data_IF_169800712839
#
_entry.id   IF_169800712839
#
_cell.length_a   1.000
_cell.length_b   1.000
_cell.length_c   1.000
_cell.angle_alpha   90.00
_cell.angle_beta   90.00
_cell.angle_gamma   90.00
#
_symmetry.space_group_name_H-M   'P 1'
#
loop_
_entity.id
_entity.type
_entity.pdbx_description
1 polymer ?
#
# COMPACT_ATOMS: atom_id res chain seq x y z
N UNK A 1 -1.03 -4.49 -8.47
CA UNK A 1 -0.76 -4.54 -7.06
C UNK A 1 -1.77 -3.65 -6.54
N UNK A 2 -2.96 -3.61 -5.57
CA UNK A 2 -3.78 -2.72 -5.17
C UNK A 2 -3.07 -2.63 -3.80
N UNK A 3 -3.31 -1.47 -3.41
CA UNK A 3 -3.20 -1.00 -2.11
C UNK A 3 -3.49 0.39 -1.48
N UNK A 4 -3.81 0.23 0.15
CA UNK A 4 -4.84 0.56 0.37
C UNK A 4 -4.44 0.89 2.17
N UNK A 5 -4.39 1.96 2.76
CA UNK A 5 -3.86 2.52 3.89
C UNK A 5 -5.78 2.91 4.81
N UNK A 6 -5.38 2.30 6.40
CA UNK A 6 -6.34 2.73 7.41
C UNK A 6 -6.02 3.66 8.30
N UNK A 7 -6.62 4.66 8.70
CA UNK A 7 -6.12 5.46 9.70
C UNK A 7 -7.02 4.88 10.84
N UNK A 8 -6.99 4.60 12.16
CA UNK A 8 -7.32 4.70 13.61
C UNK A 8 -7.13 5.70 14.75
N UNK A 9 -7.07 6.65 14.03
CA UNK A 9 -6.89 7.99 14.45
C UNK A 9 -7.05 7.81 16.46
N UNK A 10 -8.00 6.85 17.29
CA UNK A 10 -8.52 7.08 18.71
C UNK A 10 -6.77 6.33 18.97
N UNK A 11 -6.18 5.83 18.43
CA UNK A 11 -5.86 4.67 18.74
C UNK A 11 -4.10 4.75 18.61
N UNK A 12 -4.40 5.77 17.65
CA UNK A 12 -2.79 6.73 17.50
C UNK A 12 -2.31 5.44 15.86
N UNK A 13 -2.86 4.86 15.16
CA UNK A 13 -2.02 3.80 14.33
C UNK A 13 -2.83 3.85 13.24
N UNK A 14 -2.34 2.96 12.18
CA UNK A 14 -2.17 3.01 10.65
C UNK A 14 -2.17 1.22 10.30
N UNK A 15 -3.13 0.57 9.54
CA UNK A 15 -3.35 -0.20 9.12
C UNK A 15 -2.95 -0.17 7.38
N UNK A 16 -2.38 -1.79 7.23
CA UNK A 16 -1.71 -1.14 5.84
C UNK A 16 -2.38 -2.43 5.10
N UNK A 17 -2.60 -2.75 3.93
CA UNK A 17 -3.06 -3.64 3.02
C UNK A 17 -2.91 -3.35 1.88
N UNK A 18 -2.07 -4.37 1.16
CA UNK A 18 -1.51 -4.85 -0.26
C UNK A 18 -2.51 -6.22 -0.88
N UNK A 19 -2.47 -6.60 -2.09
CA UNK A 19 -2.69 -7.73 -2.80
C UNK A 19 -1.97 -7.29 -3.95
N UNK A 20 -1.66 -8.56 -4.30
CA UNK A 20 -1.11 -8.80 -5.74
C UNK A 20 -2.04 -9.61 -6.65
N UNK A 21 -2.33 -9.59 -7.80
CA UNK A 21 -2.94 -10.41 -8.82
C UNK A 21 -2.59 -10.50 -10.19
N UNK A 22 -2.70 -11.42 -10.97
CA UNK A 22 -1.73 -12.61 -11.85
C UNK A 22 -2.37 -11.45 -13.01
N UNK A 23 -2.23 -11.81 -14.10
CA UNK A 23 -2.71 -11.13 -15.30
C UNK A 23 -4.31 -11.66 -15.86
N UNK A 24 -4.91 -12.86 -15.15
CA UNK A 24 -6.02 -13.22 -14.91
C UNK A 24 -6.99 -12.39 -13.96
N UNK A 25 -6.35 -11.59 -13.16
CA UNK A 25 -7.17 -10.81 -11.71
C UNK A 25 -7.26 -11.76 -10.66
N UNK A 26 -6.72 -13.22 -10.89
CA UNK A 26 -6.61 -13.65 -9.67
C UNK A 26 -5.76 -13.47 -8.73
N UNK A 27 -5.91 -13.24 -7.11
CA UNK A 27 -5.47 -12.92 -5.99
C UNK A 27 -4.14 -13.87 -6.04
N UNK A 28 -2.75 -13.81 -6.15
CA UNK A 28 -1.82 -14.36 -5.99
C UNK A 28 -0.67 -14.24 -4.57
N UNK A 29 -1.21 -13.45 -3.75
CA UNK A 29 -0.46 -12.98 -2.79
C UNK A 29 -1.06 -11.98 -1.83
N UNK A 30 -0.93 -12.08 -0.23
CA UNK A 30 -1.56 -10.81 0.42
C UNK A 30 -0.62 -10.31 0.88
N UNK A 31 -1.01 -9.01 1.81
CA UNK A 31 0.13 -8.24 2.36
C UNK A 31 -0.79 -7.29 3.36
N UNK A 32 -0.27 -7.34 4.73
CA UNK A 32 -1.19 -6.69 5.74
C UNK A 32 -0.33 -6.17 7.10
N UNK A 33 -0.01 -5.25 7.33
CA UNK A 33 0.63 -4.74 8.69
C UNK A 33 0.19 -3.58 9.26
N UNK A 34 0.20 -3.57 10.90
CA UNK A 34 -0.14 -2.70 11.44
C UNK A 34 1.13 -1.73 11.87
N UNK A 35 0.94 -0.25 11.53
CA UNK A 35 1.85 0.42 12.87
C UNK A 35 1.14 1.33 13.29
N UNK A 36 1.96 1.22 14.79
CA UNK A 36 1.57 1.86 15.60
C UNK A 36 2.35 3.80 15.75
N UNK A 37 1.69 4.01 14.38
CA UNK A 37 2.00 5.61 14.44
C UNK A 37 0.98 6.14 13.99
N UNK A 38 0.42 7.71 14.56
CA UNK A 38 -0.46 8.40 13.81
C UNK A 38 0.12 9.35 13.28
N UNK A 39 -0.73 8.88 11.93
CA UNK A 39 -0.21 9.67 10.50
C UNK A 39 -1.70 10.17 10.43
N UNK A 40 -1.83 11.43 9.20
CA UNK A 40 -3.22 11.90 8.31
C UNK A 40 -3.22 11.12 7.08
N UNK A 41 -3.60 10.24 6.69
CA UNK A 41 -4.39 9.95 5.48
C UNK A 41 -3.63 10.27 4.63
N UNK A 42 -3.25 10.93 3.85
CA UNK A 42 -2.51 11.15 2.49
C UNK A 42 -1.25 10.20 2.97
N UNK A 43 -0.50 10.60 4.25
CA UNK A 43 0.55 9.85 4.68
C UNK A 43 0.44 8.42 4.68
N UNK A 44 -0.27 8.32 5.18
CA UNK A 44 -0.76 6.72 5.56
C UNK A 44 -0.77 5.93 4.31
N UNK A 45 -1.29 6.49 3.62
CA UNK A 45 -1.55 5.91 1.78
C UNK A 45 -0.20 5.82 1.22
N UNK A 46 0.90 6.91 1.38
CA UNK A 46 2.12 6.76 0.86
C UNK A 46 3.02 5.84 1.59
N UNK A 47 2.81 5.71 3.28
CA UNK A 47 3.42 4.57 3.70
C UNK A 47 3.07 3.19 3.22
N UNK A 48 1.79 2.91 2.72
CA UNK A 48 1.36 1.70 2.60
C UNK A 48 2.33 0.92 1.51
N UNK A 49 2.00 2.10 0.62
CA UNK A 49 2.64 1.98 -1.17
C UNK A 49 4.00 1.45 -0.38
N UNK A 50 4.81 2.23 0.30
CA UNK A 50 6.45 2.02 0.53
C UNK A 50 6.28 0.56 1.30
N UNK A 51 5.75 0.25 2.28
CA UNK A 51 5.83 -1.21 3.17
C UNK A 51 5.27 -2.24 1.85
N UNK A 52 4.29 -2.04 1.07
CA UNK A 52 4.22 -2.49 -0.07
C UNK A 52 5.00 -3.69 -1.08
N UNK A 53 5.37 -2.45 -1.75
CA UNK A 53 6.80 -1.98 -2.24
C UNK A 53 7.81 -2.77 -1.96
N UNK A 54 8.57 -2.60 -0.61
CA UNK A 54 9.63 -3.06 -0.10
C UNK A 54 9.45 -4.85 0.00
N UNK A 55 7.64 -5.34 1.10
CA UNK A 55 7.15 -6.85 0.68
C UNK A 55 7.95 -7.59 -0.69
N UNK A 56 7.04 -6.43 -1.73
CA UNK A 56 7.30 -7.46 -2.85
C UNK A 56 8.90 -7.32 -3.61
N UNK A 57 9.69 -6.33 -3.21
CA UNK A 57 11.10 -6.65 -3.06
C UNK A 57 11.83 -7.67 -2.37
N UNK A 58 11.32 -8.04 -1.10
CA UNK A 58 11.38 -8.75 0.28
C UNK A 58 11.48 -10.38 -0.75
N UNK A 59 9.94 -10.38 -1.15
CA UNK A 59 9.32 -11.36 -1.29
C UNK A 59 9.62 -12.10 -2.97
N UNK A 60 10.92 -11.29 -3.67
CA UNK A 60 10.77 -11.22 -5.27
C UNK A 60 9.50 -11.32 -6.47
N UNK A 61 8.71 -10.35 -5.55
CA UNK A 61 7.20 -10.12 -6.64
C UNK A 61 7.62 -9.41 -7.69
N UNK A 62 7.16 -9.61 -9.12
CA UNK A 62 6.92 -9.01 -10.23
C UNK A 62 5.82 -7.79 -10.10
N UNK A 63 5.67 -7.05 -9.72
CA UNK A 63 4.94 -6.14 -9.75
C UNK A 63 4.69 -5.11 -11.21
N UNK A 64 3.97 -5.12 -12.04
CA UNK A 64 3.86 -4.30 -13.13
C UNK A 64 3.17 -3.13 -13.22
N UNK A 65 2.12 -3.14 -11.74
CA UNK A 65 1.09 -1.92 -11.93
C UNK A 65 0.92 -2.00 -10.96
N UNK A 66 0.97 -0.48 -10.38
CA UNK A 66 0.53 -0.20 -8.63
C UNK A 66 -0.97 0.42 -9.03
N UNK A 67 -2.02 0.42 -7.53
CA UNK A 67 -3.08 0.88 -7.76
C UNK A 67 -3.53 1.09 -6.88
N UNK A 68 -3.55 2.21 -6.85
CA UNK A 68 -3.86 3.31 -5.38
C UNK A 68 -5.72 4.07 -5.71
N UNK A 69 -6.50 4.05 -4.43
CA UNK A 69 -7.67 4.95 -4.75
C UNK A 69 -7.76 7.07 -4.50
N UNK A 70 -6.55 6.77 -3.70
CA UNK A 70 -5.69 7.90 -3.50
C UNK A 70 -4.86 8.70 -4.63
N UNK A 71 -5.88 9.67 -5.02
CA UNK A 71 -5.38 9.99 -5.89
C UNK A 71 -3.68 11.23 -5.96
N UNK A 72 -4.04 11.68 -4.93
CA UNK A 72 -2.59 12.90 -4.07
C UNK A 72 -1.61 11.42 -3.96
N UNK A 73 -1.44 10.27 -3.95
CA UNK A 73 -0.63 9.49 -3.29
C UNK A 73 0.08 9.06 -5.03
N UNK A 74 -0.72 8.83 -6.06
CA UNK A 74 -0.80 8.51 -7.39
C UNK A 74 -0.26 9.37 -7.61
N UNK A 75 -0.46 10.62 -7.66
CA UNK A 75 0.16 11.86 -8.52
C UNK A 75 2.02 12.17 -7.97
N UNK A 76 1.59 12.38 -6.69
CA UNK A 76 3.49 11.93 -5.99
C UNK A 76 4.09 10.73 -6.56
N UNK A 77 3.78 9.66 -6.43
CA UNK A 77 4.72 8.73 -7.20
C UNK A 77 4.41 9.18 -9.05
N UNK A 78 3.96 9.45 -9.57
CA UNK A 78 4.17 10.32 -11.36
C UNK A 78 5.05 11.12 -11.21
N UNK A 79 5.54 12.20 -10.41
CA UNK A 79 6.54 13.17 -9.98
C UNK A 79 7.92 13.01 -9.71
N UNK A 80 7.90 11.28 -9.17
CA UNK A 80 9.47 10.98 -8.65
C UNK A 80 9.93 10.31 -10.11
#
# INVERSE_FOLDING_TARGET
MNVDASVHSQFGCIGIGAMVQNDRGAVVDVFSKKLCIAQEPYAAELMAIREALLWCQETEQVVHYLESDCYSAVIQLLLL
#
